data_IF_444623978573
#
_entry.id   IF_444623978573
#
_cell.length_a   1.000
_cell.length_b   1.000
_cell.length_c   1.000
_cell.angle_alpha   90.00
_cell.angle_beta   90.00
_cell.angle_gamma   90.00
#
_symmetry.space_group_name_H-M   'P 1'
#
loop_
_entity.id
_entity.type
_entity.pdbx_description
1 polymer ?
#
# COMPACT_ATOMS: atom_id res chain seq x y z
N UNK A 1 12.87 -4.84 2.92
CA UNK A 1 11.67 -3.26 2.96
C UNK A 1 11.43 -2.78 1.33
N UNK A 2 10.43 -2.29 1.53
CA UNK A 2 9.45 -1.79 0.09
C UNK A 2 10.49 -1.03 -0.84
N UNK A 3 10.33 -1.16 -1.99
CA UNK A 3 11.27 -0.56 -3.05
C UNK A 3 10.68 0.61 -3.44
N UNK A 4 11.13 1.65 -3.30
CA UNK A 4 10.51 3.19 -3.71
C UNK A 4 10.27 3.32 -5.25
N UNK A 5 9.58 3.85 -5.41
CA UNK A 5 8.79 3.84 -6.78
C UNK A 5 9.15 5.49 -7.29
N UNK A 6 10.54 5.50 -8.54
CA UNK A 6 11.20 6.50 -8.56
C UNK A 6 10.54 6.73 -10.04
N UNK A 7 10.44 6.32 -10.84
CA UNK A 7 9.87 5.91 -12.22
C UNK A 7 8.86 5.23 -12.64
N UNK A 8 8.31 5.61 -14.25
CA UNK A 8 7.04 4.94 -14.18
C UNK A 8 7.34 3.40 -14.18
N UNK A 9 8.38 3.19 -14.82
CA UNK A 9 9.10 1.62 -15.60
C UNK A 9 9.52 0.88 -14.29
N UNK A 10 9.36 1.41 -12.84
CA UNK A 10 9.25 0.46 -11.48
C UNK A 10 7.65 -0.20 -11.03
N UNK A 11 6.99 0.40 -11.76
CA UNK A 11 5.29 -0.26 -11.33
C UNK A 11 4.19 -0.48 -12.71
N UNK A 12 3.60 -1.36 -12.52
CA UNK A 12 2.91 -1.48 -13.47
C UNK A 12 1.44 -2.09 -13.17
N UNK A 13 0.04 -2.56 -13.92
CA UNK A 13 -0.85 -2.73 -13.30
C UNK A 13 -0.47 -3.84 -12.90
N UNK A 14 -1.20 -4.34 -11.87
CA UNK A 14 -1.03 -5.96 -11.70
C UNK A 14 -0.16 -6.04 -10.03
N UNK A 15 0.74 -4.70 -10.19
CA UNK A 15 1.31 -4.48 -8.84
C UNK A 15 0.91 -3.84 -8.03
N UNK A 16 1.55 -4.47 -6.40
CA UNK A 16 1.11 -3.59 -4.96
C UNK A 16 1.86 -2.61 -4.71
N UNK A 17 1.19 -1.23 -4.85
CA UNK A 17 1.96 -0.03 -4.06
C UNK A 17 1.40 0.13 -2.76
N UNK A 18 1.70 1.11 -1.99
CA UNK A 18 1.41 1.56 -0.90
C UNK A 18 1.17 3.44 -0.95
N UNK A 19 0.04 3.96 -0.69
CA UNK A 19 -0.11 5.03 -0.75
C UNK A 19 -0.21 6.17 0.42
N UNK A 20 -0.76 7.46 0.57
CA UNK A 20 -0.02 8.38 1.35
C UNK A 20 -1.03 8.36 2.22
N UNK A 21 -2.46 7.32 2.72
CA UNK A 21 -3.03 6.80 3.69
C UNK A 21 -2.49 5.62 4.12
N UNK A 22 -1.33 4.93 3.70
CA UNK A 22 -0.40 3.58 3.73
C UNK A 22 -1.56 2.63 3.57
N UNK A 23 -2.41 2.50 2.89
CA UNK A 23 -3.31 1.32 2.22
C UNK A 23 -2.22 0.99 1.07
N UNK A 24 -2.41 -0.48 1.44
CA UNK A 24 -1.67 -0.98 0.23
C UNK A 24 -2.60 -1.43 -0.84
N UNK A 25 -2.78 -1.24 -2.04
CA UNK A 25 -3.36 -0.73 -3.44
C UNK A 25 -3.03 -1.62 -4.53
N UNK A 26 -3.49 -2.42 -4.95
CA UNK A 26 -3.39 -3.68 -6.37
C UNK A 26 -3.51 -1.60 -7.43
N UNK A 27 -2.51 -1.56 -8.36
CA UNK A 27 -2.41 -0.93 -9.33
C UNK A 27 -3.03 -1.63 -10.49
N UNK A 28 -4.24 -0.60 -11.31
CA UNK A 28 -5.14 -0.85 -12.04
C UNK A 28 -4.75 0.07 -12.98
N UNK A 29 -3.94 0.61 -13.44
CA UNK A 29 -3.25 1.84 -14.62
C UNK A 29 -2.43 2.93 -14.18
N UNK A 30 -2.19 3.97 -14.99
CA UNK A 30 -1.17 4.64 -14.75
C UNK A 30 -1.05 6.11 -15.90
N UNK A 31 -0.76 7.02 -15.94
CA UNK A 31 -1.07 7.94 -17.23
C UNK A 31 -0.21 8.89 -16.63
N UNK A 32 1.08 9.43 -17.26
CA UNK A 32 2.22 9.77 -16.89
C UNK A 32 2.72 9.78 -15.36
N UNK A 33 2.87 10.64 -14.47
CA UNK A 33 3.29 10.03 -13.57
C UNK A 33 2.20 9.93 -12.45
N UNK A 34 1.24 9.62 -12.62
CA UNK A 34 0.12 9.25 -12.22
C UNK A 34 -0.22 7.63 -12.27
N UNK A 35 -0.36 7.20 -11.15
CA UNK A 35 -1.13 5.92 -10.92
C UNK A 35 -2.37 5.45 -10.07
N UNK A 36 -3.33 4.96 -10.28
CA UNK A 36 -4.60 5.04 -9.56
C UNK A 36 -4.23 3.07 -9.37
N UNK A 37 -5.36 3.18 -8.29
CA UNK A 37 -5.33 1.57 -7.89
C UNK A 37 -6.77 1.47 -6.89
N UNK A 38 -7.21 0.34 -6.46
CA UNK A 38 -8.05 -0.49 -5.48
C UNK A 38 -7.37 -0.48 -4.19
N UNK A 39 -7.97 0.21 -2.86
CA UNK A 39 -7.01 -0.20 -1.68
C UNK A 39 -7.87 -1.44 -1.42
N UNK A 40 -6.48 -2.46 -0.81
CA UNK A 40 -6.81 -3.96 -0.66
C UNK A 40 -7.44 -3.92 1.32
N UNK A 41 -7.62 -2.76 1.83
CA UNK A 41 -8.12 -2.63 2.81
C UNK A 41 -9.53 -2.20 3.33
N UNK A 42 -10.06 -1.33 2.05
CA UNK A 42 -11.38 -1.25 2.59
C UNK A 42 -12.18 -1.11 0.73
N UNK A 43 -11.05 -2.08 -0.40
CA UNK A 43 -12.03 -1.06 -1.59
C UNK A 43 -12.08 -0.25 -1.76
N UNK A 44 -11.80 1.30 -0.92
CA UNK A 44 -11.42 2.41 -1.77
C UNK A 44 -10.95 2.63 -2.80
N UNK A 45 -11.79 3.47 -4.15
CA UNK A 45 -11.21 3.33 -5.63
C UNK A 45 -11.93 4.57 -6.04
N UNK A 46 -11.48 5.56 -7.08
CA UNK A 46 -9.55 5.78 -7.26
C UNK A 46 -8.42 5.79 -6.00
N UNK A 47 -7.24 5.57 -5.88
CA UNK A 47 -6.46 5.82 -4.83
C UNK A 47 -5.72 6.18 -5.57
N UNK A 48 -5.50 7.47 -5.93
CA UNK A 48 -4.77 7.94 -6.52
C UNK A 48 -3.12 8.75 -6.39
N UNK A 49 -1.66 8.21 -6.88
CA UNK A 49 -0.70 9.10 -6.14
C UNK A 49 0.34 9.45 -7.37
N UNK A 50 0.96 10.08 -7.25
CA UNK A 50 1.45 10.69 -8.20
C UNK A 50 3.24 10.37 -7.57
N UNK A 51 3.79 9.41 -8.36
CA UNK A 51 4.91 9.16 -7.93
C UNK A 51 6.44 9.87 -7.71
N UNK A 52 6.09 11.38 -8.38
CA UNK A 52 7.01 12.42 -8.43
C UNK A 52 7.34 13.19 -7.08
N UNK A 53 6.54 12.87 -6.30
CA UNK A 53 6.11 13.30 -4.61
C UNK A 53 6.01 12.55 -4.07
N UNK A 54 4.50 11.64 -3.88
CA UNK A 54 4.37 10.77 -2.73
C UNK A 54 4.98 9.96 -2.10
N UNK A 55 6.82 9.63 -2.29
CA UNK A 55 6.97 9.05 -1.82
C UNK A 55 6.21 7.37 -1.93
N UNK A 56 5.78 7.02 -3.01
CA UNK A 56 4.98 6.04 -3.59
C UNK A 56 5.94 4.59 -3.31
N UNK A 57 5.62 3.23 -2.66
CA UNK A 57 6.51 2.44 -2.61
C UNK A 57 5.46 1.42 -3.26
N UNK A 58 6.49 0.52 -3.67
CA UNK A 58 5.64 -0.89 -4.03
C UNK A 58 6.21 -1.76 -3.38
N UNK A 59 5.13 -2.61 -3.11
CA UNK A 59 4.89 -3.76 -2.20
C UNK A 59 5.01 -5.25 -3.12
N UNK A 60 5.41 -6.20 -2.25
CA UNK A 60 5.46 -7.67 -3.11
C UNK A 60 3.91 -7.90 -1.88
N UNK A 61 3.13 -8.95 -2.64
CA UNK A 61 2.15 -9.36 -2.08
C UNK A 61 2.30 -10.02 -0.57
N UNK A 62 3.33 -10.40 -0.50
CA UNK A 62 3.61 -10.65 1.20
C UNK A 62 3.99 -9.36 2.41
N UNK A 63 4.16 -8.28 1.99
CA UNK A 63 4.52 -7.09 2.55
C UNK A 63 3.34 -6.59 2.33
N UNK A 64 2.71 -6.45 1.59
CA UNK A 64 0.93 -6.33 1.63
C UNK A 64 0.03 -6.96 2.70
N UNK A 65 0.32 -7.93 2.38
CA UNK A 65 -0.49 -8.73 3.81
C UNK A 65 -0.27 -8.46 4.91
N UNK A 66 1.09 -8.94 5.22
CA UNK A 66 1.89 -8.12 6.53
C UNK A 66 1.33 -6.86 6.78
N UNK A 67 1.00 -5.94 6.22
CA UNK A 67 0.97 -4.62 6.54
C UNK A 67 -0.76 -4.32 6.51
N UNK A 68 -1.30 -5.03 5.75
CA UNK A 68 -2.81 -4.77 6.10
C UNK A 68 -3.37 -5.20 7.40
N UNK A 69 -2.36 -6.43 8.03
CA UNK A 69 -2.44 -6.84 9.70
C UNK A 69 -2.04 -5.88 10.53
N UNK A 70 -0.97 -5.37 10.29
CA UNK A 70 0.18 -4.80 11.67
C UNK A 70 0.23 -3.16 11.14
N UNK A 71 -0.55 -2.56 9.99
CA UNK A 71 0.25 -1.31 9.61
C UNK A 71 1.66 -1.39 8.88
N UNK A 72 2.08 -0.48 8.62
CA UNK A 72 3.73 -0.44 8.37
C UNK A 72 4.39 -0.16 8.85
N UNK A 73 5.62 -1.15 9.05
CA UNK A 73 6.32 -0.82 10.48
C UNK A 73 7.05 0.34 10.70
N UNK A 74 7.31 1.78 9.33
CA UNK A 74 7.80 2.83 9.63
C UNK A 74 6.47 3.77 9.21
N UNK A 75 5.44 3.60 9.98
CA UNK A 75 4.40 4.55 9.73
C UNK A 75 4.63 5.95 10.53
N UNK A 76 4.78 6.90 10.20
CA UNK A 76 4.63 8.11 10.84
C UNK A 76 3.68 7.86 12.20
N UNK A 77 4.76 8.12 13.21
CA UNK A 77 4.26 7.82 14.79
C UNK A 77 3.30 9.14 15.38
N UNK A 78 2.97 10.46 14.25
CA UNK A 78 2.49 11.18 14.44
C UNK A 78 0.81 11.05 14.15
N UNK A 79 0.47 9.60 13.28
CA UNK A 79 -1.02 9.39 12.89
C UNK A 79 -1.98 8.80 13.96
N UNK A 80 -2.60 9.62 14.11
CA UNK A 80 -3.73 9.51 15.01
C UNK A 80 -5.01 8.31 15.04
N UNK A 81 -5.42 8.33 13.97
CA UNK A 81 -6.46 6.93 13.44
C UNK A 81 -5.64 6.05 12.35
N UNK A 82 -5.03 4.70 12.60
CA UNK A 82 -4.57 4.27 12.23
C UNK A 82 -5.54 3.11 11.89
N UNK A 83 -6.05 3.20 10.38
CA UNK A 83 -6.61 1.71 10.28
C UNK A 83 -6.33 0.52 11.24
N UNK A 84 -5.19 0.11 10.93
CA UNK A 84 -4.19 -1.09 11.02
C UNK A 84 -4.57 -1.27 12.71
N UNK A 85 -5.03 -0.27 13.74
CA UNK A 85 -5.07 -0.67 15.08
C UNK A 85 -6.77 -1.83 15.25
N UNK A 86 -7.72 -1.70 14.20
CA UNK A 86 -9.21 -1.90 14.20
C UNK A 86 -8.80 -3.45 14.30
N UNK A 87 -7.76 -4.25 14.50
CA UNK A 87 -7.49 -5.70 14.60
C UNK A 87 -8.08 -6.68 13.39
N UNK A 88 -7.98 -5.94 12.05
CA UNK A 88 -8.53 -6.38 11.20
C UNK A 88 -7.46 -7.76 10.63
N UNK A 89 -7.89 -8.83 10.42
CA UNK A 89 -6.59 -9.80 9.81
C UNK A 89 -5.64 -10.43 10.74
N UNK A 90 -5.97 -9.94 12.14
CA UNK A 90 -4.25 -10.24 13.16
C UNK A 90 -4.89 -11.85 12.83
N UNK A 91 -5.59 -12.46 13.02
CA UNK A 91 -6.46 -13.68 13.67
C UNK A 91 -5.67 -14.93 12.88
N UNK A 92 -4.76 -14.44 11.39
CA UNK A 92 -4.74 -15.09 10.40
C UNK A 92 -3.07 -15.53 10.63
N UNK A 93 -2.30 -14.84 11.45
CA UNK A 93 -1.03 -14.42 11.40
C UNK A 93 -0.04 -15.71 12.48
N UNK A 94 -1.26 -16.60 12.98
CA UNK A 94 -0.57 -17.68 13.95
C UNK A 94 -0.82 -19.37 12.95
N UNK A 95 -1.24 -19.14 11.92
CA UNK A 95 -1.29 -20.61 10.94
C UNK A 95 -0.62 -19.97 9.32
N UNK A 96 0.24 -19.31 9.42
CA UNK A 96 0.90 -19.21 7.76
C UNK A 96 2.56 -20.12 8.37
N UNK A 97 3.06 -21.09 7.77
CA UNK A 97 3.81 -21.72 8.12
C UNK A 97 5.12 -21.48 7.87
#
# INVERSE_FOLDING_TARGET
MPKEINTIEDIQPGDIYEDSAYHPCLCMGMDGHEIWGVSLIDGSYPRCEDIGFSGVRKLTPEEAWIWRTQGPPDADSEIIDRWWDDGVGQELLEEIP
#
